data_IF_912368422565
#
_entry.id   IF_912368422565
#
_cell.length_a   1.000
_cell.length_b   1.000
_cell.length_c   1.000
_cell.angle_alpha   90.00
_cell.angle_beta   90.00
_cell.angle_gamma   90.00
#
_symmetry.space_group_name_H-M   'P 1'
#
loop_
_entity.id
_entity.type
_entity.pdbx_description
1 polymer ?
#
# COMPACT_ATOMS: atom_id res chain seq x y z
N UNK A 1 1.69 -15.13 -31.04
CA UNK A 1 2.76 -15.35 -29.89
C UNK A 1 1.82 -14.55 -29.04
N UNK A 2 2.05 -15.20 -27.51
CA UNK A 2 1.31 -15.05 -26.38
C UNK A 2 2.00 -14.02 -25.74
N UNK A 3 1.42 -12.65 -25.43
CA UNK A 3 2.71 -11.48 -24.89
C UNK A 3 2.67 -12.22 -23.68
N UNK A 4 4.26 -12.46 -23.77
CA UNK A 4 4.55 -13.10 -22.55
C UNK A 4 4.37 -11.42 -21.26
N UNK A 5 4.08 -11.33 -20.20
CA UNK A 5 4.10 -10.17 -19.26
C UNK A 5 2.92 -9.22 -19.17
N UNK A 6 1.58 -10.54 -19.82
CA UNK A 6 -0.04 -9.61 -19.59
C UNK A 6 -0.24 -9.38 -18.34
N UNK A 7 0.12 -10.22 -17.13
CA UNK A 7 -0.36 -10.26 -15.85
C UNK A 7 1.03 -9.86 -14.64
N UNK A 8 1.36 -9.57 -15.01
CA UNK A 8 2.85 -9.23 -13.59
C UNK A 8 2.13 -9.20 -12.23
N UNK A 9 2.10 -10.03 -11.36
CA UNK A 9 1.64 -9.64 -9.86
C UNK A 9 2.44 -8.57 -9.54
N UNK A 10 1.97 -7.18 -9.26
CA UNK A 10 2.80 -5.76 -8.35
C UNK A 10 2.52 -6.46 -6.62
N UNK A 11 3.45 -6.52 -6.16
CA UNK A 11 3.57 -6.81 -4.63
C UNK A 11 4.41 -5.16 -3.76
N UNK A 12 3.88 -4.80 -2.75
CA UNK A 12 4.37 -3.90 -2.74
C UNK A 12 4.50 -3.68 -1.06
N UNK A 13 5.83 -3.51 -0.77
CA UNK A 13 6.79 -4.13 0.78
C UNK A 13 6.49 -2.55 1.47
N UNK A 14 5.58 -2.33 2.41
CA UNK A 14 5.71 -1.06 3.32
C UNK A 14 6.49 -1.71 4.33
N UNK A 15 8.06 -1.06 4.82
CA UNK A 15 8.60 -1.89 5.84
C UNK A 15 8.55 -0.64 6.87
N UNK A 16 8.17 0.31 6.03
CA UNK A 16 7.39 1.05 7.94
C UNK A 16 6.34 1.01 8.11
N UNK A 17 5.57 0.30 9.84
CA UNK A 17 4.55 0.64 10.40
C UNK A 17 4.20 1.95 10.47
N UNK A 18 4.96 3.49 10.51
CA UNK A 18 4.12 4.51 10.18
C UNK A 18 3.31 4.54 9.75
N UNK A 19 2.73 4.49 8.23
CA UNK A 19 1.60 4.66 7.33
C UNK A 19 0.05 4.36 8.11
N UNK A 20 0.73 2.55 8.85
CA UNK A 20 -0.54 2.32 9.94
C UNK A 20 -0.86 2.51 11.12
N UNK A 21 0.76 3.39 11.68
CA UNK A 21 0.50 4.11 12.83
C UNK A 21 -0.01 5.47 12.86
N UNK A 22 -0.11 5.92 11.45
CA UNK A 22 -0.42 7.34 11.76
C UNK A 22 -2.14 7.11 11.10
N UNK A 23 -2.26 6.18 10.24
CA UNK A 23 -4.18 5.77 9.99
C UNK A 23 -4.61 6.48 11.24
N UNK A 24 -4.86 6.41 12.38
CA UNK A 24 -5.40 6.56 13.20
C UNK A 24 -6.02 8.10 13.25
N UNK A 25 -4.06 8.80 13.34
CA UNK A 25 -4.72 10.59 13.22
C UNK A 25 -5.17 11.29 12.19
N UNK A 26 -4.62 10.52 11.32
CA UNK A 26 -5.60 10.92 9.56
C UNK A 26 -7.49 10.74 9.44
N UNK A 27 -7.48 9.86 10.58
CA UNK A 27 -8.88 9.55 10.58
C UNK A 27 -9.67 10.62 11.39
N UNK A 28 -8.95 10.76 12.56
CA UNK A 28 -9.36 11.72 13.43
C UNK A 28 -8.84 13.25 13.31
N UNK A 29 -8.45 13.69 11.93
CA UNK A 29 -8.59 14.62 11.92
C UNK A 29 -9.08 15.30 10.47
N UNK A 30 -9.64 14.60 10.07
CA UNK A 30 -10.65 13.94 8.91
C UNK A 30 -10.02 14.50 7.38
N UNK A 31 -9.01 14.04 7.07
CA UNK A 31 -8.34 13.64 6.25
C UNK A 31 -8.75 12.86 5.10
N UNK A 32 -9.62 13.28 4.64
CA UNK A 32 -10.69 12.02 4.30
C UNK A 32 -9.93 11.68 2.83
N UNK A 33 -9.25 12.72 1.79
CA UNK A 33 -9.22 13.30 0.89
C UNK A 33 -7.64 12.23 0.61
N UNK A 34 -6.86 12.16 1.68
CA UNK A 34 -5.39 11.46 2.07
C UNK A 34 -5.74 10.62 1.96
N UNK A 35 -6.65 9.52 2.20
CA UNK A 35 -7.04 8.00 2.69
C UNK A 35 -7.77 7.39 1.41
N UNK A 36 -8.57 8.25 0.86
CA UNK A 36 -9.31 8.50 -0.30
C UNK A 36 -7.31 7.87 -2.00
N UNK A 37 -7.29 9.32 -1.44
CA UNK A 37 -5.81 8.72 -2.50
C UNK A 37 -5.43 7.46 -2.08
N UNK A 38 -4.62 7.06 -1.15
CA UNK A 38 -3.66 6.14 -0.47
C UNK A 38 -4.87 4.70 -0.88
N UNK A 39 -6.12 4.68 -1.03
CA UNK A 39 -6.97 3.74 -1.26
C UNK A 39 -6.82 3.28 -2.74
N UNK A 40 -6.88 4.74 -3.86
CA UNK A 40 -6.86 4.70 -5.40
C UNK A 40 -5.37 3.73 -5.26
N UNK A 41 -3.75 4.45 -5.25
CA UNK A 41 -3.17 3.83 -5.04
C UNK A 41 -2.73 2.62 -5.01
N UNK A 42 -3.18 1.69 -3.59
CA UNK A 42 -3.14 0.35 -3.18
C UNK A 42 -3.98 -0.11 -4.12
N UNK A 43 -5.47 0.33 -4.27
CA UNK A 43 -6.18 -0.58 -5.60
C UNK A 43 -5.42 -1.15 -7.12
N UNK A 44 -4.43 -0.32 -7.43
CA UNK A 44 -3.50 -0.82 -8.02
C UNK A 44 -2.53 -1.82 -7.88
N UNK A 45 -2.38 -2.39 -7.08
CA UNK A 45 -0.97 -3.27 -6.74
C UNK A 45 -2.12 -4.67 -6.20
N UNK A 46 -1.51 -5.87 -6.34
CA UNK A 46 -1.97 -7.27 -6.33
C UNK A 46 -2.00 -7.63 -4.76
N UNK A 47 -0.77 -7.23 -3.84
CA UNK A 47 -0.19 -8.03 -2.47
C UNK A 47 0.12 -6.38 -2.10
N UNK A 48 -0.21 -5.79 -0.55
CA UNK A 48 0.76 -5.49 0.07
C UNK A 48 1.09 -6.16 1.42
N UNK A 49 2.59 -5.96 1.54
CA UNK A 49 2.69 -6.44 2.95
C UNK A 49 3.62 -5.73 3.56
N UNK A 50 3.00 -5.48 4.73
CA UNK A 50 3.62 -4.87 5.94
C UNK A 50 4.89 -6.33 6.86
N UNK A 51 5.76 -6.00 6.44
CA UNK A 51 6.75 -7.18 7.19
C UNK A 51 6.94 -6.53 8.80
N UNK A 52 6.87 -7.37 9.78
CA UNK A 52 7.23 -7.24 11.19
C UNK A 52 8.70 -7.93 11.72
N UNK A 53 9.42 -7.10 10.09
CA UNK A 53 10.55 -7.46 10.61
C UNK A 53 11.38 -6.47 9.05
N UNK A 54 12.50 -5.36 9.76
CA UNK A 54 13.31 -5.25 8.45
C UNK A 54 14.49 -5.89 7.87
N UNK A 55 14.75 -6.96 6.93
CA UNK A 55 15.70 -7.74 6.40
C UNK A 55 16.90 -6.35 6.42
N UNK A 56 18.28 -7.08 6.55
CA UNK A 56 19.45 -5.96 6.69
C UNK A 56 20.01 -5.45 5.17
#
# INVERSE_FOLDING_TARGET
MQEPFHSIPLVWIIQEDSLANRLPVYVERGFQNLLSYWKSVFSRVNVIVFPDYTLP
#
